data_IF_559735304795
#
_entry.id   IF_559735304795
#
_cell.length_a   1.000
_cell.length_b   1.000
_cell.length_c   1.000
_cell.angle_alpha   90.00
_cell.angle_beta   90.00
_cell.angle_gamma   90.00
#
_symmetry.space_group_name_H-M   'P 1'
#
loop_
_entity.id
_entity.type
_entity.pdbx_description
1 polymer ?
#
# COMPACT_ATOMS: atom_id res chain seq x y z
N UNK A 1 63.58 -30.88 25.06
CA UNK A 1 62.83 -30.99 24.17
C UNK A 1 61.75 -30.29 24.32
N UNK A 2 61.08 -29.50 23.30
CA UNK A 2 60.39 -28.29 23.75
C UNK A 2 58.43 -29.23 24.50
N UNK A 3 58.26 -28.32 25.63
CA UNK A 3 56.50 -28.12 25.61
C UNK A 3 56.16 -27.03 25.11
N UNK A 4 55.13 -26.65 24.12
CA UNK A 4 55.00 -25.96 24.33
C UNK A 4 53.26 -25.99 24.08
N UNK A 5 53.06 -25.10 25.25
CA UNK A 5 51.54 -24.51 25.19
C UNK A 5 51.66 -23.20 25.46
N UNK A 6 51.33 -22.30 24.56
CA UNK A 6 51.39 -21.09 24.22
C UNK A 6 49.96 -20.53 24.42
N UNK A 7 50.08 -19.65 25.56
CA UNK A 7 49.95 -18.48 26.17
C UNK A 7 49.41 -17.50 25.05
N UNK A 8 48.31 -16.72 24.34
CA UNK A 8 47.87 -15.90 23.93
C UNK A 8 46.70 -14.83 24.20
N UNK A 9 47.02 -13.94 24.73
CA UNK A 9 45.64 -12.94 24.90
C UNK A 9 45.43 -11.79 23.63
N UNK A 10 44.64 -11.12 24.23
CA UNK A 10 43.55 -10.54 23.03
C UNK A 10 43.86 -9.46 22.16
N UNK A 11 43.18 -8.93 21.29
CA UNK A 11 43.28 -7.82 20.49
C UNK A 11 41.99 -7.26 20.20
N UNK A 12 41.47 -6.66 21.19
CA UNK A 12 39.87 -5.98 20.70
C UNK A 12 40.37 -5.49 19.24
N UNK A 13 39.05 -5.46 18.29
CA UNK A 13 39.06 -4.82 17.50
C UNK A 13 38.66 -3.17 17.27
N UNK A 14 39.26 -2.00 16.96
CA UNK A 14 38.60 -0.46 17.52
C UNK A 14 37.25 -0.20 16.61
N UNK A 15 36.21 0.17 17.01
CA UNK A 15 35.42 0.93 16.03
C UNK A 15 35.18 2.14 15.43
N UNK A 16 35.76 1.20 14.14
CA UNK A 16 35.53 2.69 13.35
C UNK A 16 34.32 3.74 13.32
N UNK A 17 34.07 4.91 13.76
CA UNK A 17 32.72 5.47 13.43
C UNK A 17 32.16 6.00 12.32
N UNK A 18 31.06 5.62 11.64
CA UNK A 18 30.87 5.82 10.06
C UNK A 18 30.97 7.54 9.92
N UNK A 19 31.52 7.65 8.86
CA UNK A 19 32.31 9.26 8.20
C UNK A 19 30.62 9.75 8.33
N UNK A 20 31.24 11.57 8.54
CA UNK A 20 30.01 12.44 8.51
C UNK A 20 29.55 12.59 7.16
N UNK A 21 28.82 12.68 7.22
CA UNK A 21 27.54 12.89 6.37
C UNK A 21 27.76 14.38 5.80
N UNK A 22 27.90 14.65 4.99
CA UNK A 22 27.87 15.99 4.08
C UNK A 22 26.44 16.12 2.83
N UNK A 23 26.01 16.81 2.52
CA UNK A 23 24.97 17.19 1.63
C UNK A 23 25.57 17.12 0.54
N UNK A 24 24.86 15.97 -0.01
CA UNK A 24 25.80 16.14 -1.79
C UNK A 24 24.76 17.01 -2.35
N UNK A 25 25.90 17.89 -2.98
CA UNK A 25 25.26 18.73 -4.08
C UNK A 25 25.18 18.03 -5.41
N UNK A 26 23.67 17.09 -5.40
CA UNK A 26 23.90 16.76 -6.95
C UNK A 26 23.48 17.54 -7.82
N UNK A 27 24.37 18.73 -8.37
CA UNK A 27 24.36 18.76 -9.68
C UNK A 27 23.67 18.87 -11.08
N UNK A 28 22.82 17.82 -10.72
CA UNK A 28 22.25 17.06 -12.23
C UNK A 28 20.60 18.27 -12.02
N UNK A 29 20.31 17.83 -13.21
CA UNK A 29 18.88 18.18 -13.55
C UNK A 29 17.74 18.32 -12.79
N UNK A 30 17.95 18.23 -11.60
CA UNK A 30 17.08 18.59 -10.51
C UNK A 30 17.02 19.95 -9.90
N UNK A 31 18.25 20.12 -10.10
CA UNK A 31 19.12 21.67 -9.08
C UNK A 31 18.18 22.76 -9.89
N UNK A 32 17.92 22.67 -11.08
CA UNK A 32 16.83 23.87 -12.11
C UNK A 32 15.39 23.59 -11.94
N UNK A 33 14.79 22.54 -11.23
CA UNK A 33 13.61 22.40 -11.41
C UNK A 33 12.88 22.86 -9.71
N UNK A 34 13.78 23.07 -9.30
CA UNK A 34 12.80 23.36 -7.66
C UNK A 34 13.77 23.80 -6.50
N UNK A 35 13.50 24.31 -5.35
CA UNK A 35 14.61 24.57 -4.74
C UNK A 35 13.46 24.97 -2.94
N UNK A 36 14.01 23.50 -2.23
CA UNK A 36 13.74 23.62 -1.03
C UNK A 36 13.90 25.26 0.32
N UNK A 37 12.77 25.46 0.41
CA UNK A 37 13.79 26.92 0.89
C UNK A 37 13.32 26.47 2.61
N UNK A 38 14.00 28.07 3.54
CA UNK A 38 14.30 27.44 4.79
C UNK A 38 12.89 27.46 5.96
N UNK A 39 11.56 27.72 5.37
CA UNK A 39 10.52 27.11 5.69
C UNK A 39 10.40 25.83 5.42
N UNK A 40 10.45 25.31 4.65
CA UNK A 40 10.77 23.73 4.00
C UNK A 40 9.72 23.25 3.35
N UNK A 41 9.36 25.03 2.65
CA UNK A 41 8.34 24.80 1.11
C UNK A 41 8.94 24.55 0.02
N UNK A 42 8.58 24.12 -0.82
CA UNK A 42 9.39 23.53 -2.29
C UNK A 42 8.94 24.63 -2.95
N UNK A 43 9.74 25.56 -3.29
CA UNK A 43 9.37 26.08 -4.83
C UNK A 43 9.65 25.73 -6.18
N UNK A 44 8.60 25.23 -7.00
CA UNK A 44 8.79 24.24 -7.85
C UNK A 44 9.00 25.37 -9.53
N UNK A 45 10.00 25.58 -10.16
CA UNK A 45 10.44 25.89 -11.30
C UNK A 45 9.38 25.28 -12.35
N UNK A 46 7.82 25.34 -12.56
CA UNK A 46 6.80 25.17 -13.78
C UNK A 46 7.68 25.89 -15.27
N UNK A 47 8.54 26.99 -15.21
CA UNK A 47 9.16 27.11 -16.79
C UNK A 47 10.62 26.51 -16.75
N UNK A 48 10.93 25.04 -16.30
CA UNK A 48 11.99 24.32 -16.20
C UNK A 48 11.84 23.12 -17.39
N UNK A 49 13.14 23.14 -17.73
CA UNK A 49 12.86 22.31 -19.00
C UNK A 49 12.08 20.96 -18.60
N UNK A 50 12.41 20.14 -17.53
CA UNK A 50 11.96 18.96 -17.25
C UNK A 50 10.73 19.49 -16.99
N UNK A 51 9.89 20.72 -16.34
CA UNK A 51 8.29 20.38 -16.64
C UNK A 51 7.44 20.68 -18.01
N UNK A 52 8.57 21.52 -18.78
CA UNK A 52 7.79 21.87 -20.01
C UNK A 52 7.68 20.34 -20.53
N UNK A 53 8.80 19.65 -20.76
CA UNK A 53 8.95 18.17 -20.84
C UNK A 53 7.90 17.22 -20.81
N UNK A 54 7.52 17.22 -19.24
CA UNK A 54 6.36 16.62 -19.06
C UNK A 54 5.11 17.02 -19.25
N UNK A 55 4.79 18.37 -19.00
CA UNK A 55 3.48 18.98 -19.71
C UNK A 55 3.71 18.28 -21.20
N UNK A 56 4.12 17.95 -21.72
CA UNK A 56 3.96 17.32 -22.86
C UNK A 56 3.34 16.04 -23.23
N UNK A 57 3.75 15.50 -22.14
CA UNK A 57 3.78 13.88 -22.42
C UNK A 57 2.16 13.80 -21.23
N UNK A 58 1.71 14.44 -20.46
CA UNK A 58 0.51 14.25 -20.12
C UNK A 58 -0.26 15.00 -20.64
N UNK A 59 -1.59 14.23 -21.20
CA UNK A 59 -2.41 15.08 -22.32
C UNK A 59 -3.96 15.22 -20.95
N UNK A 60 -3.72 16.30 -20.34
CA UNK A 60 -4.50 16.72 -19.14
C UNK A 60 -6.34 16.72 -20.50
N UNK A 61 -6.72 15.72 -20.06
CA UNK A 61 -8.04 15.75 -20.47
C UNK A 61 -9.27 16.80 -19.34
N UNK A 62 -9.31 18.05 -19.76
CA UNK A 62 -9.95 18.84 -18.91
C UNK A 62 -11.64 18.48 -18.69
N UNK A 63 -11.83 17.39 -19.53
CA UNK A 63 -13.32 16.84 -18.95
C UNK A 63 -13.43 16.10 -17.46
N UNK A 64 -12.36 15.94 -16.94
CA UNK A 64 -12.35 15.07 -15.54
C UNK A 64 -12.41 16.04 -14.47
N UNK A 65 -12.18 17.79 -14.69
CA UNK A 65 -12.63 18.55 -13.47
C UNK A 65 -14.17 19.12 -13.37
N UNK A 66 -15.02 18.65 -14.60
CA UNK A 66 -16.33 19.25 -14.02
C UNK A 66 -17.73 17.99 -13.94
N UNK A 67 -16.94 16.61 -13.85
CA UNK A 67 -18.22 15.92 -13.78
C UNK A 67 -18.05 15.14 -11.81
N UNK A 68 -18.87 15.51 -11.26
CA UNK A 68 -18.73 14.98 -10.14
C UNK A 68 -19.41 13.46 -10.20
N UNK A 69 -18.21 12.30 -9.45
CA UNK A 69 -18.66 11.34 -9.42
C UNK A 69 -20.27 10.93 -9.47
N UNK A 70 -21.21 9.88 -9.78
CA UNK A 70 -22.34 10.25 -9.56
C UNK A 70 -22.93 10.12 -8.63
N UNK A 71 -24.03 10.78 -7.66
CA UNK A 71 -24.66 9.95 -6.33
C UNK A 71 -24.51 8.68 -6.03
N UNK A 72 -23.93 8.25 -4.77
CA UNK A 72 -23.76 6.76 -4.84
C UNK A 72 -25.51 6.33 -4.14
N UNK A 73 -26.40 5.78 -5.40
CA UNK A 73 -27.87 5.22 -4.85
C UNK A 73 -27.65 4.64 -3.64
N UNK A 74 -28.51 4.93 -2.72
CA UNK A 74 -28.18 3.94 -1.28
C UNK A 74 -29.35 3.11 -1.61
N UNK A 75 -28.66 1.63 -1.92
CA UNK A 75 -29.38 0.41 -2.17
C UNK A 75 -29.87 0.14 -0.98
N UNK A 76 -30.65 0.63 -0.38
CA UNK A 76 -31.11 -0.01 0.47
C UNK A 76 -32.24 -1.05 0.21
N UNK A 77 -32.27 -1.19 -1.08
CA UNK A 77 -33.51 -2.41 -2.08
C UNK A 77 -32.58 -3.45 -1.89
N UNK A 78 -32.73 -4.37 -0.95
CA UNK A 78 -32.22 -5.64 -1.04
C UNK A 78 -32.13 -6.22 -2.14
N UNK A 79 -31.54 -6.44 -3.00
CA UNK A 79 -31.48 -6.90 -4.25
C UNK A 79 -31.93 -8.59 -3.85
N UNK A 80 -32.73 -8.96 -3.95
CA UNK A 80 -33.70 -10.44 -3.49
C UNK A 80 -33.52 -11.41 -4.89
N UNK A 81 -33.06 -10.83 -5.95
CA UNK A 81 -32.83 -11.78 -7.05
C UNK A 81 -31.86 -11.15 -8.46
N UNK A 82 -30.87 -12.06 -8.83
CA UNK A 82 -30.46 -11.84 -10.45
C UNK A 82 -30.99 -12.44 -11.45
N UNK A 83 -31.93 -11.96 -12.40
CA UNK A 83 -32.56 -12.88 -12.96
C UNK A 83 -32.01 -13.41 -14.20
N UNK A 84 -30.37 -13.36 -14.64
CA UNK A 84 -29.43 -13.10 -15.21
C UNK A 84 -28.44 -14.16 -14.84
N UNK A 85 -27.45 -15.24 -15.38
CA UNK A 85 -27.03 -16.09 -15.28
C UNK A 85 -25.09 -15.64 -15.82
N UNK A 86 -24.47 -14.94 -15.23
CA UNK A 86 -23.06 -14.41 -15.81
C UNK A 86 -22.23 -15.25 -15.58
N UNK A 87 -21.37 -15.10 -16.65
CA UNK A 87 -19.37 -15.41 -16.51
C UNK A 87 -18.86 -14.32 -16.03
N UNK A 88 -18.53 -14.54 -14.87
CA UNK A 88 -17.85 -13.17 -14.04
C UNK A 88 -16.45 -14.29 -13.93
N UNK A 89 -15.33 -13.66 -13.92
CA UNK A 89 -14.19 -13.63 -14.00
C UNK A 89 -13.51 -12.85 -12.65
N UNK A 90 -13.19 -13.26 -11.66
CA UNK A 90 -12.68 -12.20 -10.31
C UNK A 90 -10.71 -12.40 -10.83
N UNK A 91 -10.22 -11.61 -10.81
CA UNK A 91 -8.93 -11.27 -11.04
C UNK A 91 -8.12 -11.10 -9.90
N UNK A 92 -7.07 -11.85 -9.60
CA UNK A 92 -6.95 -11.39 -8.13
C UNK A 92 -4.90 -11.68 -8.12
N UNK A 93 -4.29 -10.38 -7.96
CA UNK A 93 -2.97 -10.85 -7.76
C UNK A 93 -2.61 -10.01 -6.13
N UNK A 94 -2.06 -10.87 -5.84
CA UNK A 94 -1.59 -11.27 -4.14
C UNK A 94 -1.21 -12.76 -3.48
N UNK A 95 -1.39 -12.20 -1.93
CA UNK A 95 -1.14 -12.83 -1.06
C UNK A 95 -2.81 -14.38 -1.00
N UNK A 96 -2.13 -15.17 0.11
CA UNK A 96 -3.62 -16.22 0.15
C UNK A 96 -4.86 -15.20 1.07
N UNK A 97 -4.19 -13.81 1.63
CA UNK A 97 -5.24 -12.87 2.49
C UNK A 97 -6.36 -11.80 1.51
N UNK A 98 -5.19 -11.74 0.25
CA UNK A 98 -6.36 -11.41 -0.73
C UNK A 98 -7.30 -12.28 -1.75
N UNK A 99 -6.65 -13.15 -1.28
CA UNK A 99 -7.49 -14.58 -2.33
C UNK A 99 -8.78 -15.68 -1.98
N UNK A 100 -8.22 -15.39 -0.43
CA UNK A 100 -9.53 -16.01 0.33
C UNK A 100 -10.94 -15.36 0.52
N UNK A 101 -11.02 -13.45 0.60
CA UNK A 101 -12.55 -12.99 0.26
C UNK A 101 -13.10 -12.88 -0.87
N UNK A 102 -12.31 -13.22 -1.95
CA UNK A 102 -12.61 -13.34 -3.34
C UNK A 102 -13.32 -14.41 -3.55
N UNK A 103 -13.07 -15.62 -2.83
CA UNK A 103 -13.37 -17.24 -2.97
C UNK A 103 -14.71 -17.10 -2.01
N UNK A 104 -14.52 -16.68 -1.00
CA UNK A 104 -15.92 -16.33 -0.74
C UNK A 104 -17.13 -15.72 -1.42
N UNK A 105 -16.76 -14.39 -2.11
CA UNK A 105 -17.36 -13.67 -3.01
C UNK A 105 -18.31 -14.46 -4.17
N UNK A 106 -16.88 -15.18 -4.69
CA UNK A 106 -17.24 -16.10 -6.02
C UNK A 106 -18.49 -17.34 -5.43
N UNK A 107 -18.37 -17.89 -4.13
CA UNK A 107 -19.36 -18.71 -4.04
C UNK A 107 -20.27 -18.13 -3.46
N UNK A 108 -20.62 -16.99 -3.13
CA UNK A 108 -21.82 -16.23 -3.05
C UNK A 108 -22.41 -16.33 -4.29
N UNK A 109 -21.72 -15.28 -4.79
CA UNK A 109 -22.02 -15.16 -6.38
C UNK A 109 -22.44 -16.80 -7.13
N UNK A 110 -22.03 -17.85 -7.01
CA UNK A 110 -22.35 -18.95 -7.43
C UNK A 110 -24.16 -19.52 -6.74
N UNK A 111 -24.08 -19.21 -5.94
CA UNK A 111 -25.46 -19.33 -5.00
C UNK A 111 -26.59 -18.85 -5.69
N UNK A 112 -26.43 -17.26 -6.40
CA UNK A 112 -27.15 -16.59 -7.74
C UNK A 112 -27.05 -17.00 -8.93
N UNK A 113 -26.42 -18.28 -8.91
CA UNK A 113 -26.77 -18.85 -10.55
C UNK A 113 -25.46 -18.87 -11.33
N UNK A 114 -24.21 -17.23 -11.26
CA UNK A 114 -23.88 -16.93 -11.99
C UNK A 114 -22.45 -18.42 -11.72
N UNK A 115 -21.70 -18.46 -13.11
CA UNK A 115 -20.56 -19.36 -13.35
C UNK A 115 -19.51 -18.35 -12.61
N UNK A 116 -18.61 -19.06 -11.98
CA UNK A 116 -17.90 -17.96 -11.30
C UNK A 116 -16.39 -18.90 -11.69
N UNK A 117 -15.31 -18.03 -12.12
CA UNK A 117 -13.93 -18.03 -12.68
C UNK A 117 -12.73 -17.39 -11.83
N UNK A 118 -12.39 -17.73 -10.66
CA UNK A 118 -10.88 -17.16 -10.12
C UNK A 118 -9.34 -17.65 -11.04
N UNK A 119 -9.20 -16.08 -11.90
CA UNK A 119 -7.79 -15.80 -12.04
C UNK A 119 -7.00 -15.43 -11.26
N UNK A 120 -5.93 -16.60 -10.75
CA UNK A 120 -4.88 -16.02 -9.83
C UNK A 120 -3.40 -16.47 -10.37
N UNK A 121 -2.32 -16.20 -9.23
CA UNK A 121 -1.18 -17.45 -9.00
C UNK A 121 -1.67 -19.21 -8.89
N UNK A 122 -0.50 -19.45 -10.07
CA UNK A 122 -0.91 -21.15 -9.69
C UNK A 122 -0.60 -22.20 -8.80
N UNK A 123 -0.18 -21.38 -7.60
CA UNK A 123 -0.14 -21.93 -6.17
C UNK A 123 -1.47 -21.53 -5.29
N UNK A 124 -2.41 -21.57 -5.85
CA UNK A 124 -3.56 -21.38 -5.31
C UNK A 124 -4.72 -22.18 -5.82
N UNK A 125 -4.09 -22.32 -7.08
CA UNK A 125 -5.15 -23.37 -7.81
C UNK A 125 -6.28 -25.01 -6.98
N UNK A 126 -5.39 -25.55 -6.45
CA UNK A 126 -5.84 -26.44 -5.49
C UNK A 126 -7.17 -25.84 -4.19
N UNK A 127 -6.69 -24.48 -3.62
CA UNK A 127 -7.38 -23.97 -2.58
C UNK A 127 -8.86 -23.66 -3.67
N UNK A 128 -8.79 -22.81 -4.90
CA UNK A 128 -9.77 -22.40 -5.94
C UNK A 128 -10.52 -23.74 -5.73
N UNK A 129 -10.15 -24.70 -6.55
CA UNK A 129 -10.80 -25.78 -6.82
C UNK A 129 -11.59 -26.52 -5.49
N UNK A 130 -11.04 -26.96 -4.33
CA UNK A 130 -11.51 -27.22 -3.21
C UNK A 130 -12.63 -26.43 -2.71
N UNK A 131 -12.88 -25.12 -3.71
CA UNK A 131 -13.91 -24.23 -3.06
C UNK A 131 -15.44 -24.56 -3.91
N UNK A 132 -14.92 -25.17 -4.72
CA UNK A 132 -15.83 -25.31 -6.01
C UNK A 132 -16.22 -24.65 -6.87
N UNK A 133 -15.16 -23.56 -7.10
CA UNK A 133 -15.13 -22.13 -7.87
C UNK A 133 -14.13 -22.99 -9.57
N UNK A 134 -14.16 -22.41 -10.08
CA UNK A 134 -12.99 -22.70 -11.57
C UNK A 134 -11.85 -22.26 -11.32
N UNK A 135 -10.84 -22.45 -11.46
CA UNK A 135 -9.74 -21.74 -11.79
C UNK A 135 -8.83 -21.36 -13.32
N UNK A 136 -8.43 -20.00 -12.77
CA UNK A 136 -7.40 -20.08 -14.30
C UNK A 136 -6.19 -19.29 -13.99
N UNK A 137 -4.92 -19.99 -14.33
CA UNK A 137 -4.19 -19.52 -14.23
C UNK A 137 -3.51 -18.22 -14.57
N UNK A 138 -2.84 -17.48 -13.86
CA UNK A 138 -2.56 -15.90 -14.86
C UNK A 138 -1.35 -15.86 -14.93
N UNK A 139 -0.44 -17.00 -14.00
CA UNK A 139 1.08 -17.10 -13.90
C UNK A 139 1.74 -15.95 -13.34
N UNK A 140 2.79 -15.84 -12.75
CA UNK A 140 4.05 -15.42 -11.93
C UNK A 140 3.88 -15.74 -10.41
N UNK A 141 5.19 -15.70 -10.19
CA UNK A 141 4.99 -16.00 -8.54
C UNK A 141 4.89 -14.78 -7.38
N UNK A 142 3.53 -15.05 -6.51
CA UNK A 142 3.96 -13.76 -5.73
C UNK A 142 4.69 -13.73 -5.03
N UNK A 143 5.53 -14.82 -4.27
CA UNK A 143 6.48 -15.20 -3.57
C UNK A 143 7.98 -14.25 -4.20
N UNK A 144 8.01 -14.48 -5.53
CA UNK A 144 8.64 -13.25 -6.46
C UNK A 144 8.65 -11.90 -6.39
N UNK A 145 6.97 -11.49 -6.62
CA UNK A 145 6.75 -10.63 -6.31
C UNK A 145 6.88 -9.69 -4.89
N UNK A 146 6.49 -10.42 -3.48
CA UNK A 146 6.31 -9.88 -2.55
C UNK A 146 7.74 -10.14 -1.89
N UNK A 147 8.66 -11.05 -2.65
CA UNK A 147 10.15 -11.02 -2.28
C UNK A 147 11.00 -9.19 -3.16
N UNK A 148 10.28 -9.48 -4.33
CA UNK A 148 10.67 -8.14 -4.83
C UNK A 148 10.13 -6.53 -3.98
N UNK A 149 9.12 -6.59 -3.90
CA UNK A 149 9.09 -5.36 -2.87
C UNK A 149 9.47 -5.09 -1.60
N UNK A 150 9.75 -6.22 -0.77
CA UNK A 150 10.46 -6.59 -0.02
C UNK A 150 12.40 -5.86 -0.02
N UNK A 151 12.90 -6.37 -1.47
CA UNK A 151 14.03 -6.06 -1.23
C UNK A 151 14.31 -4.24 -2.14
N UNK A 152 13.19 -3.94 -2.77
CA UNK A 152 13.09 -2.75 -3.10
C UNK A 152 11.92 -1.68 -2.19
N UNK A 153 12.29 -1.30 -1.11
CA UNK A 153 11.36 -0.52 -0.66
C UNK A 153 10.98 0.90 -0.72
N UNK A 154 11.31 1.49 -2.04
CA UNK A 154 11.40 2.73 -2.73
C UNK A 154 10.87 2.71 -4.32
N UNK A 155 10.24 3.95 -4.58
CA UNK A 155 9.87 4.18 -5.92
C UNK A 155 10.63 4.08 -6.82
N UNK A 156 12.10 3.99 -6.30
CA UNK A 156 13.12 4.34 -7.59
C UNK A 156 14.04 3.43 -7.30
N UNK A 157 14.21 2.62 -8.56
CA UNK A 157 15.42 1.31 -8.52
C UNK A 157 16.54 1.86 -8.31
N UNK A 158 16.99 1.20 -7.45
CA UNK A 158 18.29 1.15 -7.30
C UNK A 158 19.39 1.04 -8.23
N UNK A 159 20.06 1.76 -8.52
CA UNK A 159 21.26 1.86 -9.89
C UNK A 159 21.81 -0.10 -10.22
N UNK A 160 21.97 -0.41 -8.74
CA UNK A 160 22.79 -1.96 -8.58
C UNK A 160 21.08 -2.79 -9.56
N UNK A 161 19.79 -2.80 -9.19
CA UNK A 161 18.89 -3.76 -10.02
C UNK A 161 18.72 -3.49 -11.44
N UNK A 162 19.12 -2.10 -11.98
CA UNK A 162 18.99 -2.11 -13.11
C UNK A 162 20.08 -2.80 -14.06
N UNK A 163 21.19 -3.05 -13.28
CA UNK A 163 22.41 -3.86 -13.63
C UNK A 163 22.25 -5.76 -14.07
N UNK A 164 21.39 -5.84 -13.01
CA UNK A 164 21.55 -7.42 -13.25
C UNK A 164 19.96 -8.37 -13.87
N UNK A 165 19.71 -7.22 -14.50
CA UNK A 165 18.71 -7.51 -15.45
C UNK A 165 17.08 -7.91 -15.29
N UNK A 166 17.12 -7.74 -13.35
CA UNK A 166 15.79 -8.00 -13.08
C UNK A 166 14.48 -7.57 -13.34
N UNK A 167 14.85 -6.21 -14.47
CA UNK A 167 13.79 -5.27 -14.86
C UNK A 167 13.42 -5.78 -15.94
N UNK A 168 14.28 -6.83 -16.74
CA UNK A 168 13.35 -7.48 -17.92
C UNK A 168 12.61 -8.79 -17.07
N UNK A 169 13.37 -9.20 -16.90
CA UNK A 169 12.48 -10.33 -16.04
C UNK A 169 11.10 -9.84 -15.23
N UNK A 170 11.04 -9.18 -14.55
CA UNK A 170 9.93 -8.28 -14.08
C UNK A 170 9.19 -7.87 -15.51
N UNK A 171 9.69 -7.54 -16.29
CA UNK A 171 8.54 -7.01 -16.87
C UNK A 171 8.18 -8.26 -17.89
N UNK A 172 8.95 -8.92 -18.24
CA UNK A 172 8.34 -10.57 -18.57
C UNK A 172 7.37 -11.33 -18.00
N UNK A 173 7.46 -10.63 -16.28
CA UNK A 173 6.99 -11.62 -15.34
C UNK A 173 5.19 -11.06 -15.34
N UNK A 174 5.11 -9.73 -15.73
CA UNK A 174 4.07 -8.88 -15.28
C UNK A 174 3.17 -8.80 -16.65
N UNK A 175 4.24 -9.09 -17.89
CA UNK A 175 3.46 -9.24 -18.95
C UNK A 175 2.79 -10.46 -19.10
N UNK A 176 3.62 -11.75 -18.45
CA UNK A 176 2.76 -13.18 -18.38
C UNK A 176 1.54 -12.94 -17.73
N UNK A 177 1.41 -12.06 -16.69
CA UNK A 177 0.16 -11.81 -15.48
C UNK A 177 -0.73 -11.02 -16.48
N UNK A 178 -0.30 -10.12 -17.30
CA UNK A 178 -1.41 -9.51 -17.91
C UNK A 178 -1.96 -10.22 -19.26
N UNK A 179 -1.28 -10.79 -19.97
CA UNK A 179 -1.60 -11.74 -20.71
C UNK A 179 -2.77 -12.86 -20.18
N UNK A 180 -1.92 -13.80 -19.25
CA UNK A 180 -3.41 -14.69 -18.16
C UNK A 180 -4.48 -14.10 -17.78
N UNK A 181 -4.82 -12.82 -17.63
CA UNK A 181 -5.55 -12.01 -17.18
C UNK A 181 -6.78 -11.54 -18.61
N UNK A 182 -5.72 -11.31 -19.67
CA UNK A 182 -6.18 -11.21 -20.69
C UNK A 182 -7.60 -12.70 -21.21
N UNK A 183 -6.39 -13.81 -21.06
CA UNK A 183 -6.78 -14.67 -21.55
C UNK A 183 -8.04 -15.62 -20.42
N UNK A 184 -7.87 -15.36 -19.20
CA UNK A 184 -9.08 -15.59 -18.59
C UNK A 184 -10.06 -15.49 -18.55
N UNK A 185 -10.65 -13.96 -19.68
CA UNK A 185 -11.91 -13.71 -19.85
C UNK A 185 -11.99 -14.19 -20.60
N UNK A 186 -11.31 -14.98 -21.71
CA UNK A 186 -11.72 -15.08 -23.09
C UNK A 186 -11.71 -16.90 -23.47
N UNK A 187 -10.80 -17.37 -23.00
CA UNK A 187 -10.11 -18.60 -22.90
C UNK A 187 -11.40 -19.96 -22.30
N UNK A 188 -11.58 -21.05 -22.59
CA UNK A 188 -12.27 -22.55 -22.13
C UNK A 188 -11.66 -22.51 -21.03
N UNK A 189 -12.19 -23.19 -19.94
CA UNK A 189 -11.53 -23.84 -18.94
C UNK A 189 -10.62 -24.74 -19.00
N UNK A 190 -9.57 -24.65 -18.42
CA UNK A 190 -8.25 -25.31 -18.59
C UNK A 190 -8.70 -26.66 -18.39
N UNK A 191 -9.45 -26.88 -17.03
CA UNK A 191 -9.89 -28.69 -16.77
C UNK A 191 -11.00 -29.45 -18.06
N UNK A 192 -12.13 -28.60 -18.03
CA UNK A 192 -13.38 -28.89 -18.32
C UNK A 192 -13.37 -28.85 -19.69
N UNK A 193 -12.43 -27.61 -20.49
CA UNK A 193 -13.27 -27.24 -21.72
C UNK A 193 -13.99 -26.83 -22.34
N UNK A 194 -14.76 -26.35 -21.36
CA UNK A 194 -16.26 -25.83 -21.50
C UNK A 194 -15.59 -24.32 -22.06
N UNK A 195 -16.56 -24.29 -22.72
CA UNK A 195 -16.26 -22.28 -23.62
C UNK A 195 -16.30 -21.26 -22.45
N UNK A 196 -15.60 -20.49 -22.25
CA UNK A 196 -16.31 -19.56 -21.43
C UNK A 196 -16.00 -18.10 -21.99
N UNK A 197 -16.47 -17.09 -22.33
CA UNK A 197 -16.17 -15.76 -22.11
C UNK A 197 -17.09 -15.33 -20.95
N UNK A 198 -16.19 -14.31 -20.36
CA UNK A 198 -16.07 -13.18 -18.95
C UNK A 198 -17.79 -12.12 -19.64
N UNK A 199 -18.42 -11.77 -19.16
CA UNK A 199 -19.52 -11.11 -19.07
C UNK A 199 -19.40 -10.02 -18.10
N UNK A 200 -18.58 -10.22 -17.36
CA UNK A 200 -18.15 -8.94 -15.78
C UNK A 200 -17.24 -9.58 -15.45
N UNK A 201 -16.05 -8.53 -15.02
CA UNK A 201 -14.90 -8.62 -14.20
C UNK A 201 -15.00 -8.21 -13.21
N UNK A 202 -14.39 -8.77 -11.75
CA UNK A 202 -14.51 -8.30 -10.59
C UNK A 202 -12.67 -8.28 -10.44
N UNK A 203 -11.99 -7.25 -9.83
CA UNK A 203 -10.55 -7.50 -9.72
C UNK A 203 -10.09 -6.66 -8.22
N UNK A 204 -9.05 -7.14 -7.52
CA UNK A 204 -7.99 -6.61 -6.98
C UNK A 204 -7.28 -5.26 -8.06
N UNK A 205 -6.95 -4.32 -7.53
CA UNK A 205 -6.46 -3.13 -8.33
C UNK A 205 -4.49 -3.70 -8.29
N UNK A 206 -3.95 -4.47 -8.20
CA UNK A 206 -2.78 -5.06 -7.76
C UNK A 206 -2.49 -5.73 -9.50
N UNK A 207 -4.14 -6.83 -9.95
CA UNK A 207 -4.13 -6.81 -11.32
C UNK A 207 -3.60 -6.56 -12.50
N UNK A 208 -3.96 -5.15 -12.21
CA UNK A 208 -3.36 -3.95 -13.44
C UNK A 208 -4.20 -4.30 -14.83
N UNK A 209 -4.64 -5.47 -15.51
CA UNK A 209 -5.24 -5.84 -16.36
C UNK A 209 -6.29 -5.58 -16.84
N UNK A 210 -7.28 -5.67 -15.60
CA UNK A 210 -8.73 -5.62 -15.60
C UNK A 210 -9.22 -4.61 -16.10
N UNK A 211 -8.99 -3.48 -16.02
CA UNK A 211 -9.73 -2.07 -16.86
C UNK A 211 -9.52 -2.28 -18.27
N UNK A 212 -8.20 -3.09 -19.19
CA UNK A 212 -8.16 -2.84 -19.66
C UNK A 212 -8.50 -3.79 -21.08
N UNK A 213 -8.99 -5.27 -20.23
CA UNK A 213 -9.81 -6.17 -20.30
C UNK A 213 -11.35 -6.20 -20.76
N UNK A 214 -11.97 -5.57 -19.44
CA UNK A 214 -13.24 -4.76 -19.59
C UNK A 214 -13.71 -4.05 -20.97
N UNK A 215 -12.54 -3.22 -20.88
CA UNK A 215 -12.69 -2.08 -21.94
C UNK A 215 -12.62 -2.50 -23.52
N UNK A 216 -11.54 -3.54 -23.81
CA UNK A 216 -11.73 -4.40 -25.01
C UNK A 216 -12.76 -5.03 -24.49
N UNK A 217 -13.25 -6.06 -24.15
CA UNK A 217 -14.72 -6.40 -24.07
C UNK A 217 -15.97 -6.01 -24.16
N UNK A 218 -16.28 -4.60 -23.51
CA UNK A 218 -17.11 -3.87 -23.50
C UNK A 218 -17.88 -3.97 -22.49
N UNK A 219 -17.10 -4.71 -21.56
CA UNK A 219 -18.27 -5.51 -19.91
C UNK A 219 -17.99 -4.23 -18.82
N UNK A 220 -18.61 -4.85 -17.90
CA UNK A 220 -18.65 -4.19 -16.27
C UNK A 220 -17.24 -4.64 -15.86
N UNK A 221 -16.26 -3.87 -15.00
CA UNK A 221 -15.51 -4.35 -14.21
C UNK A 221 -15.97 -3.78 -12.73
N UNK A 222 -15.64 -4.24 -11.75
CA UNK A 222 -16.14 -4.17 -10.15
C UNK A 222 -14.89 -3.95 -9.77
N UNK A 223 -14.26 -2.95 -9.35
CA UNK A 223 -13.31 -2.89 -8.23
C UNK A 223 -13.09 -3.36 -7.02
N UNK A 224 -12.55 -4.41 -5.77
CA UNK A 224 -12.60 -4.03 -4.57
C UNK A 224 -11.27 -4.54 -4.35
N UNK A 225 -11.30 -3.92 -2.88
CA UNK A 225 -9.77 -3.87 -2.19
C UNK A 225 -10.01 -4.15 -1.44
N UNK A 226 -9.49 -4.91 -0.37
CA UNK A 226 -9.52 -4.89 1.35
C UNK A 226 -9.02 -4.36 1.58
N UNK A 227 -8.55 -3.39 1.64
CA UNK A 227 -7.67 -2.02 1.91
C UNK A 227 -8.40 -0.91 1.19
N UNK A 228 -8.25 0.45 1.65
CA UNK A 228 -8.34 1.61 1.55
C UNK A 228 -7.44 1.97 0.04
N UNK A 229 -8.47 2.00 -1.18
CA UNK A 229 -7.82 2.28 -2.25
C UNK A 229 -8.29 3.60 -3.04
N UNK A 230 -9.43 4.00 -2.76
CA UNK A 230 -9.88 5.43 -3.68
C UNK A 230 -9.87 6.37 -2.02
N UNK A 231 -9.93 7.48 -2.83
CA UNK A 231 -10.42 9.01 -1.83
C UNK A 231 -11.80 8.95 -1.36
N UNK A 232 -11.87 9.00 -0.29
CA UNK A 232 -13.49 8.55 0.25
C UNK A 232 -14.11 10.21 0.98
N UNK A 233 -14.98 10.67 0.60
CA UNK A 233 -15.74 11.83 0.94
C UNK A 233 -16.60 11.67 2.09
N UNK A 234 -16.72 10.29 2.29
CA UNK A 234 -17.93 9.75 3.93
C UNK A 234 -17.31 9.91 5.09
N UNK A 235 -18.30 11.00 5.49
CA UNK A 235 -17.92 11.36 7.01
C UNK A 235 -16.77 10.38 7.72
N UNK A 236 -16.87 10.71 8.55
CA UNK A 236 -15.69 10.34 9.64
C UNK A 236 -16.28 8.72 10.63
N UNK A 237 -16.73 7.76 10.92
CA UNK A 237 -17.35 7.05 11.61
C UNK A 237 -17.82 7.36 12.80
N UNK A 238 -18.73 7.43 13.76
CA UNK A 238 -19.14 7.73 14.71
C UNK A 238 -18.50 6.32 15.55
N UNK A 239 -17.66 7.46 16.56
CA UNK A 239 -16.52 6.69 17.38
C UNK A 239 -16.90 7.31 18.80
N UNK A 240 -16.47 6.49 20.03
CA UNK A 240 -16.56 7.14 21.36
C UNK A 240 -15.11 6.67 21.76
N UNK A 241 -14.40 7.75 21.56
CA UNK A 241 -13.17 7.48 22.40
C UNK A 241 -13.07 7.70 23.83
N UNK A 242 -11.87 6.33 24.45
CA UNK A 242 -11.89 5.86 26.29
C UNK A 242 -11.75 7.17 26.90
N UNK A 243 -12.01 7.60 28.23
CA UNK A 243 -12.14 8.18 29.17
C UNK A 243 -10.75 8.73 28.81
N UNK A 244 -9.43 8.58 29.19
CA UNK A 244 -7.92 9.00 29.08
C UNK A 244 -7.42 9.51 27.78
N UNK A 245 -7.76 8.96 26.58
CA UNK A 245 -7.85 9.74 25.24
C UNK A 245 -8.52 11.24 25.12
N UNK A 246 -9.74 10.98 25.67
CA UNK A 246 -10.62 12.01 25.62
C UNK A 246 -9.95 13.49 26.89
N UNK A 247 -9.79 12.73 27.97
CA UNK A 247 -8.91 13.51 29.08
C UNK A 247 -7.17 14.35 28.55
N UNK A 248 -6.64 13.25 28.02
CA UNK A 248 -5.55 13.90 27.10
C UNK A 248 -5.51 14.69 26.03
N UNK A 249 -5.99 14.22 24.64
CA UNK A 249 -6.65 15.33 23.69
C UNK A 249 -7.00 16.85 24.59
N UNK A 250 -7.54 16.74 25.55
CA UNK A 250 -8.36 18.19 26.15
C UNK A 250 -7.30 18.55 27.08
N UNK A 251 -6.37 18.27 27.37
CA UNK A 251 -5.42 18.30 28.33
C UNK A 251 -4.39 19.43 27.60
N UNK A 252 -4.31 20.38 26.70
CA UNK A 252 -3.20 21.26 26.27
C UNK A 252 -3.84 21.27 24.59
N UNK A 253 -2.12 21.65 24.06
CA UNK A 253 -2.60 21.91 22.51
C UNK A 253 -2.39 20.59 21.62
N UNK A 254 -3.22 20.42 20.33
CA UNK A 254 -3.42 19.29 19.63
C UNK A 254 -2.36 18.58 19.16
N UNK A 255 -2.13 16.87 19.69
CA UNK A 255 -0.48 16.59 19.70
C UNK A 255 -0.37 16.26 18.13
N UNK A 256 0.85 15.40 18.16
CA UNK A 256 1.01 15.22 16.78
C UNK A 256 0.74 13.55 16.72
N UNK A 257 0.23 13.04 15.77
CA UNK A 257 0.07 11.91 15.64
C UNK A 257 1.14 10.85 15.33
N UNK A 258 1.84 9.54 15.61
CA UNK A 258 2.81 8.92 14.93
C UNK A 258 2.55 7.45 15.22
N UNK A 259 2.60 6.47 14.19
CA UNK A 259 1.97 5.43 13.59
C UNK A 259 2.91 5.00 12.03
N UNK A 260 3.87 4.15 12.46
CA UNK A 260 4.27 3.09 11.09
C UNK A 260 3.22 2.31 10.90
N UNK A 261 2.22 1.63 10.95
CA UNK A 261 1.40 0.99 11.14
C UNK A 261 2.21 -1.02 11.27
N UNK A 262 1.36 -1.97 10.51
CA UNK A 262 1.93 -3.10 10.74
C UNK A 262 3.25 -3.79 10.38
N UNK A 263 4.40 -2.69 10.79
CA UNK A 263 5.74 -2.89 9.91
C UNK A 263 6.02 -3.74 11.24
N UNK A 264 7.28 -4.80 10.38
CA UNK A 264 8.02 -5.56 11.13
C UNK A 264 9.43 -4.89 11.43
N UNK A 265 9.83 -4.27 12.54
CA UNK A 265 11.40 -3.64 12.91
C UNK A 265 12.63 -4.79 13.43
N UNK A 266 13.29 -4.38 13.09
CA UNK A 266 14.47 -5.48 13.88
C UNK A 266 15.09 -4.92 15.21
N UNK A 267 14.75 -3.83 15.20
CA UNK A 267 15.09 -3.32 16.86
C UNK A 267 13.89 -2.17 17.62
N UNK A 268 12.49 -2.97 17.30
CA UNK A 268 11.87 -1.91 17.96
C UNK A 268 11.75 -1.14 19.48
N UNK A 269 12.49 -1.48 20.23
CA UNK A 269 13.05 -0.75 20.91
C UNK A 269 14.16 0.37 20.98
N UNK A 270 14.81 0.76 20.01
CA UNK A 270 15.40 1.56 19.16
C UNK A 270 14.71 2.20 18.46
N UNK A 271 13.39 1.76 17.96
CA UNK A 271 12.46 2.66 17.04
C UNK A 271 11.63 3.66 17.81
N UNK A 272 11.24 3.28 19.16
CA UNK A 272 10.17 3.55 19.59
C UNK A 272 11.11 4.93 20.92
N UNK A 273 12.73 4.12 21.43
CA UNK A 273 13.59 5.54 21.37
C UNK A 273 13.60 6.91 20.77
N UNK A 274 13.76 6.72 19.52
CA UNK A 274 13.60 7.24 18.61
C UNK A 274 13.14 8.51 18.74
N UNK A 275 11.65 7.71 18.69
CA UNK A 275 10.44 8.63 18.18
C UNK A 275 10.12 9.17 19.50
N UNK A 276 10.33 8.61 20.80
CA UNK A 276 10.27 9.48 22.50
C UNK A 276 10.91 10.83 22.56
N UNK A 277 12.21 10.42 21.86
CA UNK A 277 13.23 11.75 21.84
C UNK A 277 13.02 12.56 20.88
N UNK A 278 12.83 12.68 19.15
CA UNK A 278 12.53 13.25 18.97
C UNK A 278 10.88 14.43 19.33
N UNK A 279 10.12 13.20 19.88
CA UNK A 279 9.04 14.21 20.36
C UNK A 279 9.42 15.00 22.00
N UNK A 280 10.16 14.53 22.74
CA UNK A 280 11.09 15.55 23.52
C UNK A 280 11.67 16.39 22.86
N UNK A 281 12.49 16.97 21.81
CA UNK A 281 13.17 17.42 21.28
C UNK A 281 12.44 18.73 20.78
N UNK A 282 11.49 17.85 20.06
CA UNK A 282 10.32 19.21 19.28
C UNK A 282 9.56 19.93 20.28
N UNK A 283 9.40 19.33 21.37
CA UNK A 283 8.74 19.59 22.62
C UNK A 283 6.78 19.84 22.21
N UNK A 284 6.81 18.52 21.69
CA UNK A 284 5.51 18.26 21.11
C UNK A 284 4.59 17.70 22.07
N UNK A 285 3.39 17.55 22.10
CA UNK A 285 3.04 16.19 22.48
C UNK A 285 2.38 15.64 21.59
N UNK A 286 2.40 13.84 22.05
CA UNK A 286 2.30 13.14 21.09
C UNK A 286 1.20 12.05 21.04
N UNK A 287 0.52 11.62 20.19
CA UNK A 287 -0.40 10.30 20.16
C UNK A 287 0.47 9.32 19.24
N UNK A 288 1.48 8.39 20.00
CA UNK A 288 1.97 7.06 19.26
C UNK A 288 1.57 6.15 19.00
N UNK A 289 1.24 5.38 18.19
CA UNK A 289 0.28 4.17 17.95
C UNK A 289 1.37 2.93 18.76
N UNK A 290 0.53 2.09 19.01
CA UNK A 290 1.63 0.92 19.32
C UNK A 290 1.65 -0.07 18.61
N UNK A 291 0.68 -0.22 17.60
CA UNK A 291 1.02 -1.09 16.26
C UNK A 291 0.95 -2.18 17.01
N UNK A 292 1.04 -3.52 16.17
CA UNK A 292 1.03 -5.19 16.22
C UNK A 292 2.90 -5.47 17.32
N UNK A 293 3.55 -4.34 17.02
CA UNK A 293 4.99 -4.43 17.55
C UNK A 293 4.43 -3.58 19.47
N UNK A 294 3.69 -3.46 19.54
CA UNK A 294 3.63 -3.30 20.66
C UNK A 294 4.52 -2.01 21.57
N UNK A 295 4.57 -0.62 20.74
CA UNK A 295 5.54 0.14 20.66
C UNK A 295 5.10 1.32 21.82
N UNK A 296 6.10 0.87 23.32
CA UNK A 296 5.46 1.47 24.31
C UNK A 296 7.02 1.70 24.94
N UNK A 297 7.06 2.92 24.93
CA UNK A 297 8.48 4.04 25.94
C UNK A 297 7.98 3.89 27.30
N UNK A 298 9.08 4.40 27.97
CA UNK A 298 8.90 4.71 29.37
C UNK A 298 8.02 5.92 29.27
N UNK A 299 6.60 5.81 30.61
CA UNK A 299 5.52 6.92 30.92
C UNK A 299 6.17 8.44 30.97
N UNK A 300 5.46 8.97 30.30
CA UNK A 300 5.63 10.39 29.84
C UNK A 300 4.47 11.27 29.74
N UNK A 301 4.00 12.37 30.36
CA UNK A 301 2.75 13.10 30.45
C UNK A 301 2.63 13.95 29.62
N UNK A 302 3.71 14.15 28.12
CA UNK A 302 3.08 14.52 26.76
C UNK A 302 3.13 13.32 25.88
N UNK A 303 3.03 12.26 26.23
CA UNK A 303 3.15 11.20 25.22
C UNK A 303 1.47 10.04 25.60
N UNK A 304 0.84 10.21 24.73
CA UNK A 304 -0.02 8.94 24.98
C UNK A 304 -0.07 7.72 23.86
N UNK A 305 0.01 6.79 24.18
CA UNK A 305 0.49 5.64 23.66
C UNK A 305 -1.11 4.83 23.00
N UNK A 306 -1.61 4.96 21.92
CA UNK A 306 -2.91 4.49 21.56
C UNK A 306 -2.96 2.97 20.90
N UNK A 307 -3.90 2.42 21.02
CA UNK A 307 -4.13 0.74 21.00
C UNK A 307 -4.83 1.53 19.14
N UNK A 308 -6.12 0.80 18.79
CA UNK A 308 -6.96 0.91 17.87
C UNK A 308 -7.56 1.99 17.89
N UNK A 309 -7.51 2.78 16.89
CA UNK A 309 -8.50 4.26 16.63
C UNK A 309 -8.97 4.48 15.42
N UNK A 310 -9.87 4.68 14.86
CA UNK A 310 -10.07 5.09 13.40
C UNK A 310 -9.19 6.29 13.47
N UNK A 311 -8.74 6.50 12.29
CA UNK A 311 -7.74 7.76 12.17
C UNK A 311 -8.72 8.63 11.29
N UNK A 312 -9.51 8.39 10.80
CA UNK A 312 -10.98 9.56 10.32
C UNK A 312 -11.52 10.38 11.19
N UNK A 313 -11.55 9.40 12.83
CA UNK A 313 -12.08 10.41 13.94
C UNK A 313 -10.46 11.37 14.35
N UNK A 314 -9.62 10.29 14.92
CA UNK A 314 -8.33 10.91 14.89
C UNK A 314 -7.71 12.27 15.18
N UNK A 315 -7.72 11.94 13.11
CA UNK A 315 -6.93 13.38 12.75
C UNK A 315 -7.52 14.85 12.51
N UNK A 316 -8.54 14.60 13.30
CA UNK A 316 -9.70 15.77 12.98
C UNK A 316 -9.22 16.09 14.37
N UNK A 317 -8.46 15.57 15.97
CA UNK A 317 -7.74 16.24 16.92
C UNK A 317 -6.27 16.06 17.01
N UNK A 318 -5.78 16.40 15.86
CA UNK A 318 -4.35 16.34 15.86
C UNK A 318 -3.40 17.59 15.13
N UNK A 319 -2.65 17.97 15.66
CA UNK A 319 -1.51 18.92 14.57
C UNK A 319 -0.86 18.38 13.51
N UNK A 320 -0.33 17.50 13.41
CA UNK A 320 -0.02 16.80 12.47
C UNK A 320 0.12 15.15 12.64
N UNK A 321 0.61 14.52 11.22
CA UNK A 321 0.35 13.28 11.25
C UNK A 321 2.10 12.88 10.59
N UNK A 322 3.01 12.00 11.32
CA UNK A 322 4.24 11.08 10.92
C UNK A 322 3.85 9.36 10.95
N UNK A 323 4.04 9.21 9.67
CA UNK A 323 3.85 7.94 9.27
C UNK A 323 4.14 7.47 8.35
N UNK A 324 4.23 6.12 8.09
CA UNK A 324 5.28 5.23 7.19
C UNK A 324 4.72 5.46 5.47
N UNK A 325 3.95 6.40 5.19
CA UNK A 325 3.71 6.45 3.47
C UNK A 325 2.13 5.65 3.62
N UNK A 326 1.46 4.85 4.20
CA UNK A 326 0.57 3.67 3.86
C UNK A 326 -0.90 4.25 3.49
N UNK A 327 -1.23 4.48 1.95
CA UNK A 327 -2.39 4.70 1.29
C UNK A 327 -3.20 5.51 2.03
N UNK A 328 -3.90 4.59 3.25
CA UNK A 328 -4.93 4.91 3.74
C UNK A 328 -4.43 6.15 5.07
N UNK A 329 -3.74 5.79 5.86
CA UNK A 329 -2.97 6.87 6.43
C UNK A 329 -2.82 8.19 6.13
N UNK A 330 -1.77 7.86 4.28
CA UNK A 330 -1.43 9.50 3.90
C UNK A 330 -3.24 10.12 3.68
N UNK A 331 -3.45 9.50 2.64
CA UNK A 331 -5.42 9.90 2.32
C UNK A 331 -6.05 10.46 3.44
N UNK A 332 -6.38 9.92 4.57
CA UNK A 332 -6.73 10.72 5.81
C UNK A 332 -6.16 11.68 6.13
N UNK A 333 -4.96 11.81 6.50
CA UNK A 333 -3.87 13.20 6.83
C UNK A 333 -3.81 14.27 5.57
N UNK A 334 -3.96 13.67 4.54
CA UNK A 334 -4.55 15.12 3.61
C UNK A 334 -6.08 15.75 3.45
N UNK A 335 -6.63 14.43 3.82
CA UNK A 335 -8.09 14.74 3.43
C UNK A 335 -8.39 15.61 4.83
N UNK A 336 -7.74 15.23 5.88
CA UNK A 336 -8.02 16.60 7.06
C UNK A 336 -7.13 17.65 7.47
N UNK A 337 -6.31 17.79 5.92
CA UNK A 337 -5.82 19.16 6.30
C UNK A 337 -4.34 18.59 6.85
N UNK A 338 -4.10 18.13 7.83
CA UNK A 338 -3.01 17.98 8.38
C UNK A 338 -1.49 17.76 8.06
N UNK A 339 -0.84 18.62 7.89
CA UNK A 339 0.84 18.31 7.76
C UNK A 339 1.12 16.91 7.76
N UNK A 340 1.68 16.45 7.16
CA UNK A 340 1.86 14.96 6.78
C UNK A 340 3.64 14.95 6.64
N UNK A 341 4.07 14.10 7.66
CA UNK A 341 5.81 13.47 7.54
C UNK A 341 5.56 11.98 7.11
N UNK A 342 6.07 11.57 6.02
CA UNK A 342 6.17 10.28 6.05
C UNK A 342 7.71 9.79 5.50
N UNK A 343 7.76 8.51 6.78
CA UNK A 343 8.98 7.72 7.02
C UNK A 343 9.26 6.73 6.85
N UNK A 344 9.50 6.35 5.05
CA UNK A 344 9.13 5.17 4.14
C UNK A 344 9.70 3.89 4.83
N UNK A 345 8.82 2.76 5.14
CA UNK A 345 9.85 1.76 5.50
C UNK A 345 9.63 0.19 4.08
N UNK A 346 8.81 -0.09 3.68
CA UNK A 346 8.77 -0.82 2.38
C UNK A 346 6.85 -0.43 1.73
N UNK A 347 6.93 -1.26 1.03
CA UNK A 347 5.42 -0.25 -0.34
C UNK A 347 5.59 0.46 -1.00
N UNK A 348 4.33 1.36 -1.14
CA UNK A 348 4.22 2.20 -2.16
C UNK A 348 5.00 3.44 -1.14
#
# INVERSE_FOLDING_TARGET
>A
MGSSTDSGAGKEQAEESPPVYSLVDDGGLVAESGNVQEDGRIDVNLESKIARTLAKIIDLQQEDIHNPPPDYINLTKQVTSCEFKLNIVIQIVGSRGDVQPFIALGNALQKHGHRVRIATHDIFADFVHESGLEFYPIGGDPAELMAFMVKNPGLIPQMKTLREGEVKRKQAMVATMLEGCWRSCIEDDPLTKQPFVADAIIANPPSFAHVHCAQALSIPVHLMFTMPWSSTKADPPSYSPPSELREFLQGGPPPVYIGFGSIVVDDPQKLIDTVVLAVLRAGVRAIISKGWSGLVGSPNPNIYYIDDCPHEWLFQHVSAVVHHGGAGTTSCGLRNGRPTAIVPFFGE
#
